data_IF_210646965797
#
_entry.id   IF_210646965797
#
_cell.length_a   1.000
_cell.length_b   1.000
_cell.length_c   1.000
_cell.angle_alpha   90.00
_cell.angle_beta   90.00
_cell.angle_gamma   90.00
#
_symmetry.space_group_name_H-M   'P 1'
#
loop_
_entity.id
_entity.type
_entity.pdbx_description
1 polymer ?
#
# COMPACT_ATOMS: atom_id res chain seq x y z
N UNK A 1 61.40 -6.18 -2.06
CA UNK A 1 60.25 -7.36 -2.04
C UNK A 1 59.59 -6.40 -0.88
N UNK A 2 58.46 -5.88 -1.07
CA UNK A 2 57.42 -6.80 -1.91
C UNK A 2 56.49 -6.64 -1.30
N UNK A 3 55.34 -5.69 -0.64
CA UNK A 3 54.85 -5.16 0.14
C UNK A 3 53.15 -5.34 -0.50
N UNK A 4 52.32 -5.99 -0.50
CA UNK A 4 50.90 -5.64 -1.01
C UNK A 4 49.57 -4.88 0.04
N UNK A 5 49.64 -3.77 -0.31
CA UNK A 5 48.37 -3.44 -0.35
C UNK A 5 47.32 -3.74 -0.60
N UNK A 6 46.00 -4.09 -0.06
CA UNK A 6 44.91 -3.95 -0.98
C UNK A 6 44.21 -2.94 -0.77
N UNK A 7 43.48 -2.44 -1.50
CA UNK A 7 42.51 -1.13 -1.63
C UNK A 7 41.27 -1.62 -1.28
N UNK A 8 40.26 -1.14 -0.45
CA UNK A 8 38.84 -0.84 -0.32
C UNK A 8 38.46 -0.38 -1.52
N UNK A 9 37.71 -0.67 -2.30
CA UNK A 9 36.61 -0.22 -3.40
C UNK A 9 35.72 0.25 -2.30
N UNK A 10 35.58 1.64 -2.46
CA UNK A 10 33.94 2.30 -1.63
C UNK A 10 33.53 2.82 -2.68
N UNK A 11 32.19 2.32 -2.72
CA UNK A 11 31.13 2.36 -3.62
C UNK A 11 30.57 3.51 -2.99
N UNK A 12 30.86 4.85 -3.65
CA UNK A 12 30.31 5.66 -3.94
C UNK A 12 28.84 5.91 -5.11
N UNK A 13 27.51 6.35 -3.89
CA UNK A 13 26.63 6.33 -4.46
C UNK A 13 26.40 8.06 -5.30
N UNK A 14 26.38 7.64 -6.89
CA UNK A 14 26.09 8.95 -7.80
C UNK A 14 24.54 9.48 -7.16
N UNK A 15 24.78 10.82 -7.18
CA UNK A 15 24.19 12.04 -6.98
C UNK A 15 24.07 12.32 -8.45
N UNK A 16 22.60 11.60 -8.73
CA UNK A 16 21.79 11.82 -10.38
C UNK A 16 21.26 13.48 -10.52
N UNK A 17 21.90 14.85 -11.04
CA UNK A 17 21.38 15.99 -10.99
C UNK A 17 20.47 15.90 -12.17
N UNK A 18 19.40 15.19 -12.64
CA UNK A 18 18.47 15.07 -13.28
C UNK A 18 17.42 15.22 -12.73
N UNK A 19 16.96 16.48 -13.43
CA UNK A 19 15.58 17.30 -13.44
C UNK A 19 14.77 16.76 -13.91
N UNK A 20 14.29 15.51 -13.80
CA UNK A 20 13.24 14.79 -14.69
C UNK A 20 12.00 15.17 -14.56
N UNK A 21 10.88 15.44 -15.53
CA UNK A 21 9.62 15.76 -15.49
C UNK A 21 8.82 15.16 -14.75
N UNK A 22 7.82 15.32 -13.57
CA UNK A 22 7.07 14.58 -13.32
C UNK A 22 6.33 13.67 -14.28
N UNK A 23 5.68 14.03 -14.87
CA UNK A 23 5.06 13.17 -16.15
C UNK A 23 5.80 12.05 -16.47
N UNK A 24 6.92 12.53 -16.76
CA UNK A 24 8.07 11.16 -17.19
C UNK A 24 8.08 10.21 -16.34
N UNK A 25 8.67 10.93 -14.75
CA UNK A 25 8.92 10.01 -13.17
C UNK A 25 7.85 8.99 -13.44
N UNK A 26 6.76 9.83 -13.53
CA UNK A 26 5.40 8.76 -13.33
C UNK A 26 5.50 7.73 -14.65
N UNK A 27 5.52 8.10 -15.59
CA UNK A 27 5.65 7.11 -16.42
C UNK A 27 6.35 5.81 -16.34
N UNK A 28 7.55 5.70 -15.75
CA UNK A 28 8.26 4.61 -15.05
C UNK A 28 7.69 3.81 -14.05
N UNK A 29 7.14 4.53 -13.61
CA UNK A 29 6.34 3.49 -12.56
C UNK A 29 4.62 2.89 -12.64
N UNK A 30 4.72 3.25 -13.94
CA UNK A 30 3.04 2.39 -13.89
C UNK A 30 3.06 1.50 -15.14
N UNK A 31 2.15 0.69 -15.80
CA UNK A 31 2.19 -0.45 -16.45
C UNK A 31 0.80 -0.12 -17.18
N UNK A 32 0.73 -0.46 -18.13
CA UNK A 32 -0.53 -0.21 -18.98
C UNK A 32 -0.41 -1.66 -19.53
N UNK A 33 -2.19 -2.16 -19.86
CA UNK A 33 -2.56 -3.40 -20.01
C UNK A 33 -4.21 -2.92 -20.57
N UNK A 34 -4.65 -4.05 -20.58
CA UNK A 34 -6.27 -3.98 -21.23
C UNK A 34 -7.55 -3.72 -20.42
N UNK A 35 -7.14 -3.32 -19.07
CA UNK A 35 -8.05 -2.99 -17.93
C UNK A 35 -7.58 -1.56 -17.55
N UNK A 36 -6.57 -0.98 -17.95
CA UNK A 36 -6.21 0.33 -17.84
C UNK A 36 -4.83 0.52 -17.29
N UNK A 37 -4.24 1.49 -16.38
CA UNK A 37 -2.67 2.24 -16.49
C UNK A 37 -2.56 1.54 -14.56
N UNK A 38 -1.96 1.14 -14.28
CA UNK A 38 -2.02 0.96 -13.44
C UNK A 38 -0.65 1.10 -12.64
N UNK A 39 -0.87 1.03 -11.01
CA UNK A 39 0.52 1.39 -10.15
C UNK A 39 1.13 0.22 -10.36
N UNK A 40 2.62 0.77 -10.84
CA UNK A 40 3.48 -0.30 -10.82
C UNK A 40 4.60 0.27 -9.90
N UNK A 41 4.92 0.97 -8.26
CA UNK A 41 5.47 1.72 -7.97
C UNK A 41 6.32 0.69 -7.11
N UNK A 42 5.57 -0.60 -6.18
CA UNK A 42 6.06 -1.45 -5.48
C UNK A 42 6.24 -3.18 -6.40
N UNK A 43 7.70 -3.25 -6.31
CA UNK A 43 7.50 -4.51 -7.24
C UNK A 43 7.01 -5.53 -6.34
N UNK A 44 7.12 -5.69 -5.14
CA UNK A 44 6.89 -6.69 -4.45
C UNK A 44 5.27 -7.04 -4.03
N UNK A 45 4.82 -8.41 -4.01
CA UNK A 45 3.43 -8.80 -3.83
C UNK A 45 2.95 -7.92 -2.35
N UNK A 46 2.09 -7.88 -1.81
CA UNK A 46 1.15 -7.52 -3.13
C UNK A 46 0.90 -6.13 -3.73
N UNK A 47 1.05 -6.51 -5.25
CA UNK A 47 1.03 -5.48 -5.94
C UNK A 47 -0.63 -4.50 -5.90
N UNK A 48 0.04 -3.46 -5.88
CA UNK A 48 -0.94 -2.36 -5.74
C UNK A 48 -1.82 -2.53 -6.75
N UNK A 49 -2.85 -2.15 -6.30
CA UNK A 49 -4.60 -2.88 -6.87
C UNK A 49 -5.08 -1.24 -7.67
N UNK A 50 -4.31 0.21 -7.42
CA UNK A 50 -4.44 1.44 -7.92
C UNK A 50 -5.02 1.35 -9.68
N UNK A 51 -5.52 1.43 -10.24
CA UNK A 51 -5.69 1.39 -11.62
C UNK A 51 -6.56 2.97 -11.71
N UNK A 52 -6.41 3.84 -13.58
CA UNK A 52 -6.80 4.49 -13.68
C UNK A 52 -6.97 4.25 -15.62
N UNK A 53 -7.95 4.21 -15.97
CA UNK A 53 -8.75 4.34 -17.74
C UNK A 53 -7.76 5.19 -18.40
N UNK A 54 -7.74 6.72 -17.99
CA UNK A 54 -6.74 7.51 -18.45
C UNK A 54 -6.06 7.82 -17.21
N UNK A 55 -4.72 7.81 -18.38
CA UNK A 55 -3.68 8.73 -18.38
C UNK A 55 -3.48 9.93 -17.41
N UNK A 56 -3.23 10.25 -15.85
CA UNK A 56 -2.99 11.30 -14.78
C UNK A 56 -2.06 10.96 -14.32
N UNK A 57 -0.94 11.75 -14.46
CA UNK A 57 0.65 11.94 -13.71
C UNK A 57 0.19 12.59 -12.68
N UNK A 58 -0.54 13.52 -12.57
CA UNK A 58 -1.00 14.19 -10.99
C UNK A 58 -1.66 12.92 -9.85
N UNK A 59 -2.33 12.19 -10.47
CA UNK A 59 -3.41 11.40 -9.93
C UNK A 59 -2.70 10.30 -9.08
N UNK A 60 -1.55 9.73 -10.31
CA UNK A 60 -0.63 9.12 -9.87
C UNK A 60 0.54 9.03 -8.84
N UNK A 61 1.08 10.42 -9.05
CA UNK A 61 2.25 10.99 -8.30
C UNK A 61 1.19 11.59 -7.34
N UNK A 62 0.06 11.73 -6.79
CA UNK A 62 -0.87 11.32 -5.18
C UNK A 62 -1.05 10.22 -4.40
N UNK A 63 -1.34 9.49 -5.67
CA UNK A 63 -1.32 7.76 -5.31
C UNK A 63 -0.17 7.71 -4.28
N UNK A 64 1.14 7.51 -5.18
CA UNK A 64 2.49 7.27 -4.91
C UNK A 64 2.82 7.81 -3.23
N UNK A 65 2.43 8.72 -3.27
CA UNK A 65 3.05 9.53 -1.89
C UNK A 65 1.45 9.05 -0.92
N UNK A 66 0.51 9.10 -1.35
CA UNK A 66 -0.33 8.45 0.18
C UNK A 66 -0.10 7.06 -0.07
N UNK A 67 -0.15 6.30 -0.88
CA UNK A 67 -0.29 4.70 -0.33
C UNK A 67 1.20 3.93 -0.69
N UNK A 68 2.33 4.88 -1.36
CA UNK A 68 3.47 4.35 -0.87
C UNK A 68 4.23 5.28 -0.94
N UNK A 69 4.46 5.42 0.35
CA UNK A 69 4.96 7.03 0.63
C UNK A 69 6.77 6.68 0.85
N UNK A 70 7.52 5.52 1.21
CA UNK A 70 8.47 4.98 1.19
C UNK A 70 9.43 4.82 -0.18
N UNK A 71 8.37 4.23 -1.44
CA UNK A 71 9.07 4.00 -2.56
C UNK A 71 8.65 5.58 -3.52
N UNK A 72 8.26 6.43 -3.07
CA UNK A 72 7.53 7.07 -3.60
C UNK A 72 8.58 8.06 -3.89
N UNK A 73 9.19 8.30 -2.12
CA UNK A 73 10.33 9.10 -1.25
C UNK A 73 11.33 8.54 -2.56
N UNK A 74 12.12 7.05 -2.41
CA UNK A 74 12.75 6.58 -2.79
C UNK A 74 13.14 7.31 -4.56
N UNK A 75 12.48 7.34 -5.26
CA UNK A 75 12.03 7.76 -6.71
C UNK A 75 11.80 8.77 -6.92
N UNK A 76 11.99 10.29 -6.17
CA UNK A 76 12.10 11.26 -6.31
C UNK A 76 10.49 12.38 -6.33
N UNK A 77 9.69 11.57 -6.15
CA UNK A 77 8.25 12.50 -6.30
C UNK A 77 7.89 13.00 -5.31
N UNK A 78 8.34 12.75 -3.99
CA UNK A 78 8.71 14.13 -3.08
C UNK A 78 9.60 15.21 -3.29
N UNK A 79 10.89 15.52 -4.21
CA UNK A 79 11.29 16.49 -4.88
C UNK A 79 11.16 17.91 -4.14
N UNK A 80 9.44 18.34 -3.68
CA UNK A 80 8.89 19.59 -3.48
C UNK A 80 8.65 19.63 -2.05
N UNK A 81 8.93 18.76 -1.51
CA UNK A 81 8.81 18.33 -0.04
C UNK A 81 9.65 18.66 0.59
N UNK A 82 11.17 17.94 0.19
CA UNK A 82 12.29 18.06 0.67
C UNK A 82 13.40 19.10 0.16
N UNK A 83 13.07 19.41 -1.13
CA UNK A 83 14.47 20.20 -1.92
C UNK A 83 14.32 22.21 -2.57
N UNK A 84 12.94 22.19 -2.01
CA UNK A 84 12.67 23.52 -2.34
C UNK A 84 13.37 24.09 -1.21
N UNK A 85 14.21 23.93 0.09
CA UNK A 85 15.22 24.19 1.14
C UNK A 85 16.43 24.19 0.88
N UNK A 86 17.08 23.06 -0.13
CA UNK A 86 18.30 23.27 -0.18
C UNK A 86 19.28 24.08 -1.10
N UNK A 87 18.58 24.05 -1.89
CA UNK A 87 19.33 25.50 -3.55
C UNK A 87 19.14 27.03 -2.48
N UNK A 88 18.06 27.13 -2.04
CA UNK A 88 17.79 28.54 -1.09
C UNK A 88 19.13 29.06 0.01
N UNK A 89 20.27 28.05 -0.24
CA UNK A 89 21.16 28.12 0.99
C UNK A 89 22.45 28.44 0.18
N UNK A 90 22.86 28.52 -0.81
CA UNK A 90 23.79 28.42 -1.71
C UNK A 90 23.99 29.73 -2.69
N UNK A 91 22.94 30.73 -3.18
CA UNK A 91 22.81 31.64 -3.72
C UNK A 91 22.30 32.75 -3.32
N UNK A 92 22.77 33.50 -2.66
CA UNK A 92 22.39 34.95 -2.35
C UNK A 92 23.91 35.34 -1.53
N UNK A 93 25.07 35.62 -2.22
CA UNK A 93 26.31 36.47 -1.93
C UNK A 93 26.43 36.86 -3.75
N UNK A 94 25.77 36.94 -4.64
CA UNK A 94 26.37 38.41 -5.25
C UNK A 94 25.54 38.63 -6.33
N UNK A 95 25.15 40.20 -6.58
CA UNK A 95 24.51 40.94 -7.07
C UNK A 95 23.44 41.27 -7.12
N UNK A 96 23.33 42.71 -7.27
CA UNK A 96 21.87 43.88 -7.48
C UNK A 96 21.68 43.49 -9.43
N UNK A 97 20.31 43.57 -9.35
CA UNK A 97 19.58 44.55 -10.43
C UNK A 97 19.37 43.95 -11.81
N UNK A 98 18.26 44.37 -12.02
CA UNK A 98 17.43 44.37 -13.00
C UNK A 98 15.98 42.99 -13.38
N UNK A 99 15.19 44.06 -13.18
CA UNK A 99 14.04 43.76 -14.55
C UNK A 99 13.00 41.95 -13.98
N UNK A 100 11.44 42.95 -13.94
CA UNK A 100 10.92 42.36 -14.37
C UNK A 100 9.85 40.83 -14.67
N UNK A 101 9.05 40.55 -14.21
CA UNK A 101 7.79 39.80 -14.34
C UNK A 101 7.58 38.14 -13.87
N UNK A 102 6.85 38.34 -12.66
CA UNK A 102 6.44 37.03 -12.10
C UNK A 102 4.70 37.27 -11.30
N UNK A 103 4.14 36.25 -12.43
CA UNK A 103 2.53 35.43 -12.30
C UNK A 103 2.77 34.98 -10.66
N UNK A 104 2.10 36.14 -10.16
CA UNK A 104 1.53 35.49 -7.94
C UNK A 104 0.31 34.48 -8.23
N UNK A 105 1.62 33.48 -7.57
CA UNK A 105 0.66 32.16 -6.69
C UNK A 105 0.82 32.71 -5.36
N UNK A 106 -0.56 32.77 -4.82
CA UNK A 106 -0.75 33.29 -3.25
C UNK A 106 0.19 32.28 -2.02
N UNK A 107 1.06 31.94 -1.89
CA UNK A 107 1.65 30.77 -0.67
C UNK A 107 1.05 31.79 0.11
N UNK A 108 0.39 31.47 0.97
CA UNK A 108 0.54 32.36 2.34
C UNK A 108 1.47 32.53 3.41
N UNK A 109 2.65 33.99 3.43
CA UNK A 109 3.26 33.95 4.53
C UNK A 109 3.06 33.33 5.70
N UNK A 110 4.48 32.86 6.31
CA UNK A 110 4.69 31.64 7.23
C UNK A 110 4.46 32.98 8.62
N UNK A 111 3.80 32.89 9.16
CA UNK A 111 3.31 33.72 10.78
C UNK A 111 4.73 33.94 11.50
N UNK A 112 5.04 34.92 11.71
CA UNK A 112 5.89 35.45 13.01
C UNK A 112 6.04 34.46 14.10
N UNK A 113 7.12 33.90 14.15
CA UNK A 113 7.49 32.43 15.34
C UNK A 113 6.74 32.72 16.03
N UNK A 114 5.84 32.69 17.44
CA UNK A 114 5.42 32.34 18.43
C UNK A 114 6.34 32.52 19.45
N UNK A 115 7.41 33.00 19.94
CA UNK A 115 8.44 32.74 21.06
C UNK A 115 8.10 32.15 22.32
N UNK A 116 7.56 30.75 21.88
CA UNK A 116 7.13 29.79 22.63
C UNK A 116 8.10 28.22 22.51
N UNK A 117 8.53 28.07 23.77
CA UNK A 117 9.19 26.23 23.66
C UNK A 117 8.18 25.17 23.51
N UNK A 118 8.76 24.36 22.65
CA UNK A 118 7.63 23.34 21.74
C UNK A 118 7.11 22.52 23.19
N UNK A 119 7.71 22.17 24.23
CA UNK A 119 6.33 21.96 25.52
C UNK A 119 5.25 23.00 25.18
N UNK A 120 5.42 24.27 25.48
CA UNK A 120 4.24 25.25 25.89
C UNK A 120 3.58 25.00 24.06
N UNK A 121 4.34 24.82 23.08
CA UNK A 121 3.70 24.94 21.88
C UNK A 121 2.38 23.65 21.49
N UNK A 122 3.05 22.45 21.99
CA UNK A 122 2.37 21.06 22.10
C UNK A 122 1.25 21.38 22.86
N UNK A 123 1.30 21.66 24.63
CA UNK A 123 0.18 22.06 25.21
C UNK A 123 -0.92 23.11 24.83
N UNK A 124 -0.67 23.96 24.06
CA UNK A 124 -1.16 24.75 23.22
C UNK A 124 -2.86 23.52 22.08
N UNK A 125 -2.16 22.38 21.43
CA UNK A 125 -2.82 21.92 20.77
C UNK A 125 -2.79 20.36 21.69
N UNK A 126 -3.37 20.27 22.72
CA UNK A 126 -3.78 19.03 23.35
C UNK A 126 -4.75 19.32 24.28
N UNK A 127 -5.53 18.37 24.54
CA UNK A 127 -6.83 18.33 25.41
C UNK A 127 -6.52 17.41 26.77
N UNK A 128 -7.04 17.57 28.15
CA UNK A 128 -6.85 16.48 29.00
C UNK A 128 -8.06 15.92 29.47
N UNK A 129 -8.55 14.98 29.24
CA UNK A 129 -9.94 14.11 29.68
C UNK A 129 -9.73 13.21 30.59
N UNK A 130 -10.26 12.79 31.16
CA UNK A 130 -10.37 11.79 32.13
C UNK A 130 -8.88 11.06 32.87
N UNK A 131 -7.87 12.17 32.92
CA UNK A 131 -6.38 11.48 32.86
C UNK A 131 -5.75 10.82 31.24
N UNK A 132 -6.23 11.50 30.66
CA UNK A 132 -6.02 10.90 29.01
C UNK A 132 -5.69 11.96 28.46
N UNK A 133 -3.92 12.20 27.47
CA UNK A 133 -4.27 13.63 26.96
C UNK A 133 -4.45 12.97 25.26
N UNK A 134 -5.44 14.09 25.15
CA UNK A 134 -5.90 14.18 23.45
C UNK A 134 -4.88 14.92 22.40
N UNK A 135 -5.10 14.68 20.98
CA UNK A 135 -4.72 15.32 19.96
C UNK A 135 -5.56 16.23 19.82
N UNK A 136 -5.36 17.82 19.87
CA UNK A 136 -6.34 18.56 19.07
C UNK A 136 -6.33 19.73 17.96
N UNK A 137 -4.50 18.99 17.38
CA UNK A 137 -3.96 20.06 16.58
C UNK A 137 -5.29 20.02 14.97
N UNK A 138 -6.30 19.29 14.84
CA UNK A 138 -7.09 19.40 13.47
C UNK A 138 -7.86 20.13 14.05
N UNK A 139 -8.20 20.93 15.05
CA UNK A 139 -9.28 22.01 15.35
C UNK A 139 -10.80 21.49 14.96
N UNK A 140 -11.34 21.85 13.82
CA UNK A 140 -12.66 21.74 13.61
C UNK A 140 -13.01 20.85 12.84
N UNK A 141 -11.61 20.12 12.61
CA UNK A 141 -12.00 18.68 11.68
C UNK A 141 -12.62 17.64 12.78
N UNK A 142 -12.50 16.12 11.77
CA UNK A 142 -12.66 15.30 12.81
C UNK A 142 -11.83 14.88 13.67
N UNK A 143 -11.98 14.65 14.93
CA UNK A 143 -11.35 14.52 16.29
C UNK A 143 -9.79 13.19 15.83
N UNK A 144 -9.03 13.72 16.17
CA UNK A 144 -7.80 13.08 16.26
C UNK A 144 -7.78 11.35 17.26
N UNK A 145 -7.57 10.38 16.77
CA UNK A 145 -8.11 9.35 17.58
C UNK A 145 -6.39 8.95 18.45
N UNK A 146 -5.11 9.76 18.20
CA UNK A 146 -4.31 9.62 19.06
C UNK A 146 -3.96 10.13 20.71
N UNK A 147 -4.24 9.58 20.95
CA UNK A 147 -3.97 9.85 22.75
C UNK A 147 -2.55 8.93 23.67
N UNK A 148 -2.60 9.65 24.78
CA UNK A 148 -1.55 9.51 25.75
C UNK A 148 -1.76 9.32 27.03
N UNK A 149 -1.45 8.68 27.60
CA UNK A 149 -1.74 8.58 29.48
C UNK A 149 -0.54 9.11 29.76
N UNK A 150 0.34 9.49 29.36
CA UNK A 150 1.57 10.02 29.88
C UNK A 150 1.71 11.52 28.86
N UNK A 151 1.65 12.51 29.56
CA UNK A 151 2.43 13.94 28.61
C UNK A 151 3.79 13.35 27.97
N UNK A 152 4.04 13.50 27.02
CA UNK A 152 5.15 13.48 26.19
C UNK A 152 5.09 14.62 24.57
N UNK A 153 5.53 15.73 25.37
CA UNK A 153 5.52 16.31 24.44
C UNK A 153 6.26 16.16 23.11
N UNK A 154 7.53 15.71 22.93
CA UNK A 154 8.08 14.94 21.45
C UNK A 154 7.37 13.99 21.01
N UNK A 155 6.46 13.21 21.32
CA UNK A 155 5.71 11.76 20.94
C UNK A 155 4.57 12.96 20.63
N UNK A 156 3.70 13.82 21.03
CA UNK A 156 3.25 14.87 20.55
C UNK A 156 3.82 15.72 19.20
N UNK A 157 4.63 15.94 19.46
CA UNK A 157 4.90 16.92 18.16
C UNK A 157 4.95 15.93 16.69
N UNK A 158 5.88 15.02 16.82
CA UNK A 158 5.95 13.89 15.84
C UNK A 158 4.64 13.59 14.93
N UNK A 159 3.91 13.22 15.99
CA UNK A 159 2.32 12.77 15.68
C UNK A 159 1.85 14.00 14.98
N UNK A 160 1.68 15.43 15.45
CA UNK A 160 1.27 16.46 14.88
C UNK A 160 1.94 16.52 13.27
N UNK A 161 3.16 16.22 13.04
CA UNK A 161 3.94 16.24 11.59
C UNK A 161 3.69 15.64 11.10
N UNK A 162 3.43 14.01 11.47
CA UNK A 162 2.94 12.63 10.40
C UNK A 162 1.54 13.31 10.05
N UNK A 163 0.84 13.36 11.44
CA UNK A 163 -1.04 12.82 11.51
C UNK A 163 -1.57 14.52 10.58
N UNK A 164 -1.27 15.37 11.18
CA UNK A 164 -1.76 16.91 10.36
C UNK A 164 -0.30 17.57 10.31
N UNK A 165 0.26 17.26 8.55
CA UNK A 165 1.44 18.31 8.67
C UNK A 165 0.61 19.61 8.07
N UNK A 166 -0.31 19.95 7.66
CA UNK A 166 -0.91 21.00 7.00
C UNK A 166 -1.46 21.88 8.75
N UNK A 167 -1.81 21.13 9.54
CA UNK A 167 -2.23 21.96 10.95
C UNK A 167 -1.03 22.29 11.59
N UNK A 168 0.21 21.16 11.31
CA UNK A 168 1.12 21.51 12.22
C UNK A 168 1.86 22.69 11.83
N UNK A 169 2.17 22.68 10.34
CA UNK A 169 2.80 23.60 9.59
C UNK A 169 2.35 25.31 9.94
N UNK A 170 0.69 25.46 9.62
CA UNK A 170 0.20 26.39 10.21
C UNK A 170 0.45 26.89 11.88
N UNK A 171 0.47 26.04 12.71
CA UNK A 171 0.52 26.29 13.99
C UNK A 171 2.12 26.10 14.73
N UNK A 172 3.12 26.62 13.70
CA UNK A 172 4.83 26.72 14.14
C UNK A 172 5.28 25.37 14.01
N UNK A 173 5.00 24.09 14.10
CA UNK A 173 5.59 22.50 14.23
C UNK A 173 6.58 22.63 12.88
N UNK A 174 6.74 23.22 12.25
CA UNK A 174 7.99 23.68 11.20
C UNK A 174 8.95 22.37 11.35
N UNK A 175 9.45 22.20 10.03
CA UNK A 175 10.42 20.66 10.17
C UNK A 175 11.99 21.12 10.49
N UNK A 176 11.98 23.06 10.67
CA UNK A 176 13.22 23.18 11.44
C UNK A 176 13.13 22.71 13.11
N UNK A 177 12.39 22.57 13.79
CA UNK A 177 12.41 21.82 14.80
C UNK A 177 12.14 20.68 14.78
N UNK A 178 11.64 19.65 13.92
CA UNK A 178 11.98 18.25 14.07
C UNK A 178 13.32 17.81 13.63
N UNK A 179 13.95 18.59 12.75
CA UNK A 179 15.01 18.33 12.22
C UNK A 179 16.35 18.40 13.49
N UNK A 180 15.76 19.69 14.43
CA UNK A 180 16.87 20.11 15.54
C UNK A 180 17.09 19.08 16.23
N UNK A 181 14.96 18.66 16.75
CA UNK A 181 15.19 17.52 17.89
C UNK A 181 15.85 16.00 17.13
N UNK A 182 15.06 15.69 16.10
CA UNK A 182 15.88 14.69 15.46
C UNK A 182 16.84 14.32 15.43
N UNK A 183 18.13 15.47 15.28
CA UNK A 183 19.48 15.68 15.01
C UNK A 183 20.31 15.81 16.49
N UNK A 184 19.65 16.82 17.52
CA UNK A 184 19.76 15.80 18.80
C UNK A 184 19.44 14.92 19.78
N UNK A 185 18.72 14.10 19.21
CA UNK A 185 18.29 12.76 19.51
C UNK A 185 19.39 12.09 18.65
N UNK A 186 19.94 12.18 17.54
CA UNK A 186 20.58 11.41 16.85
C UNK A 186 22.04 11.59 17.61
N UNK A 187 22.38 13.23 17.57
CA UNK A 187 23.78 13.18 18.19
C UNK A 187 24.17 12.71 20.01
N UNK A 188 22.82 12.86 20.68
CA UNK A 188 22.37 11.97 21.84
C UNK A 188 22.77 10.41 22.16
N UNK A 189 22.00 10.12 20.83
CA UNK A 189 22.35 8.23 20.28
C UNK A 189 23.35 7.90 19.63
N UNK A 190 24.39 9.02 19.28
CA UNK A 190 25.76 8.60 18.91
C UNK A 190 26.88 9.18 19.73
N UNK A 191 26.65 10.06 20.84
CA UNK A 191 27.59 10.19 21.91
C UNK A 191 27.08 8.97 22.61
N UNK A 192 26.28 7.55 22.58
CA UNK A 192 26.14 6.83 23.70
C UNK A 192 26.20 5.54 22.80
N UNK A 193 27.27 5.00 22.25
CA UNK A 193 28.09 3.81 22.03
C UNK A 193 29.06 4.04 23.24
N UNK A 194 28.83 2.87 23.77
CA UNK A 194 29.30 2.09 24.61
C UNK A 194 29.42 2.39 26.10
N UNK A 195 28.57 2.67 27.19
CA UNK A 195 28.72 2.02 28.29
C UNK A 195 27.09 2.39 29.13
N UNK A 196 26.36 1.97 28.45
CA UNK A 196 24.86 2.21 29.29
C UNK A 196 24.72 0.69 29.84
N UNK A 197 25.09 0.35 31.18
CA UNK A 197 24.58 -1.04 31.72
C UNK A 197 23.39 -0.88 31.68
N UNK A 198 22.75 -1.36 30.35
CA UNK A 198 21.07 -1.13 30.72
C UNK A 198 21.00 -2.07 31.88
N UNK A 199 20.19 -1.48 32.89
CA UNK A 199 20.21 -2.56 34.37
C UNK A 199 18.64 -3.26 33.56
N UNK A 200 18.92 -4.90 33.68
CA UNK A 200 18.30 -5.26 33.46
C UNK A 200 17.05 -5.79 34.55
N UNK A 201 15.90 -5.88 33.68
CA UNK A 201 14.26 -5.96 34.70
C UNK A 201 14.34 -6.49 35.94
N UNK A 202 15.15 -7.80 35.97
CA UNK A 202 15.26 -8.36 36.84
C UNK A 202 16.59 -9.38 36.95
N UNK A 203 16.73 -9.72 37.84
CA UNK A 203 17.84 -10.84 37.99
C UNK A 203 18.11 -11.94 37.29
N UNK A 204 16.74 -12.31 37.36
CA UNK A 204 16.20 -13.95 36.61
C UNK A 204 16.15 -14.10 35.42
N UNK A 205 16.68 -14.31 34.59
CA UNK A 205 16.32 -14.28 32.93
C UNK A 205 14.78 -14.82 32.82
N UNK A 206 14.46 -15.84 33.89
CA UNK A 206 12.86 -16.85 33.33
C UNK A 206 12.00 -15.62 33.86
N UNK A 207 11.95 -14.16 34.35
CA UNK A 207 10.98 -13.19 34.48
C UNK A 207 10.78 -12.44 33.17
N UNK A 208 11.73 -12.52 32.31
CA UNK A 208 11.45 -10.91 30.86
C UNK A 208 11.79 -11.60 29.63
N UNK A 209 11.57 -11.60 28.52
CA UNK A 209 11.35 -11.76 27.05
C UNK A 209 13.03 -11.27 27.03
N UNK A 210 14.20 -12.17 26.62
CA UNK A 210 15.53 -11.84 26.76
C UNK A 210 16.15 -10.87 25.00
N UNK A 211 15.00 -10.54 24.38
CA UNK A 211 14.83 -9.81 23.13
C UNK A 211 14.71 -8.32 23.30
N UNK A 212 13.13 -8.36 23.96
CA UNK A 212 12.53 -6.79 24.34
C UNK A 212 12.80 -6.23 25.41
N UNK A 213 13.18 -7.76 26.59
CA UNK A 213 12.78 -7.48 27.68
C UNK A 213 11.73 -7.03 28.55
N UNK A 214 10.50 -7.47 27.75
CA UNK A 214 8.59 -7.59 27.95
C UNK A 214 9.08 -8.71 28.96
N UNK A 215 7.88 -8.28 29.95
CA UNK A 215 7.73 -9.07 31.32
C UNK A 215 6.46 -9.46 31.10
N UNK A 216 5.76 -9.36 29.76
CA UNK A 216 4.03 -8.88 29.98
C UNK A 216 4.37 -10.14 28.50
N UNK A 217 3.02 -10.66 28.94
CA UNK A 217 2.71 -12.08 27.81
C UNK A 217 3.27 -13.42 28.03
N UNK A 218 3.24 -14.40 27.07
CA UNK A 218 3.37 -15.80 27.44
C UNK A 218 4.71 -15.79 26.86
N UNK A 219 5.20 -16.29 27.54
CA UNK A 219 7.19 -16.42 27.43
C UNK A 219 7.51 -17.58 27.16
N UNK A 220 7.82 -18.23 26.13
CA UNK A 220 8.09 -19.78 25.89
C UNK A 220 9.74 -19.79 26.19
N UNK A 221 10.43 -20.39 26.51
CA UNK A 221 11.85 -21.23 26.92
C UNK A 221 12.64 -21.15 25.35
N UNK A 222 13.97 -20.52 25.34
CA UNK A 222 15.01 -20.73 24.25
C UNK A 222 15.15 -22.28 24.12
N UNK A 223 15.36 -22.85 25.07
CA UNK A 223 16.06 -24.06 24.80
C UNK A 223 15.32 -25.29 25.66
N UNK A 224 14.51 -25.58 24.47
CA UNK A 224 13.32 -26.85 24.75
C UNK A 224 14.18 -27.84 24.43
N UNK A 225 14.05 -29.04 25.11
CA UNK A 225 14.63 -30.44 25.57
C UNK A 225 13.36 -31.38 24.40
N UNK A 226 12.31 -30.72 24.24
CA UNK A 226 11.16 -32.07 24.14
C UNK A 226 11.01 -31.64 22.56
N UNK A 227 11.37 -29.93 22.36
CA UNK A 227 10.77 -29.87 20.97
C UNK A 227 11.74 -29.35 20.09
N UNK A 228 11.50 -30.61 19.05
CA UNK A 228 12.74 -30.15 17.73
C UNK A 228 12.98 -28.78 17.35
N UNK A 229 12.06 -27.65 17.86
CA UNK A 229 12.39 -26.07 17.30
C UNK A 229 13.59 -26.00 17.70
N UNK A 230 14.59 -25.73 17.13
CA UNK A 230 16.21 -24.98 17.70
C UNK A 230 15.34 -23.41 17.51
N UNK A 231 14.96 -22.78 18.58
CA UNK A 231 15.00 -21.49 18.98
C UNK A 231 16.19 -20.48 18.90
N UNK A 232 16.89 -20.80 19.15
CA UNK A 232 18.67 -20.84 19.89
C UNK A 232 18.90 -20.46 18.34
N UNK A 233 18.92 -21.60 17.50
CA UNK A 233 19.28 -21.31 16.27
C UNK A 233 18.51 -20.00 15.16
N UNK A 234 17.45 -19.95 15.37
CA UNK A 234 16.69 -19.24 14.75
C UNK A 234 17.26 -17.83 15.43
N UNK A 235 17.17 -17.81 16.68
CA UNK A 235 17.87 -16.45 17.36
C UNK A 235 19.36 -15.44 16.69
N UNK A 236 20.32 -16.83 16.39
CA UNK A 236 21.24 -16.72 16.46
C UNK A 236 21.06 -16.33 14.34
N UNK A 237 20.73 -17.42 14.20
CA UNK A 237 20.62 -16.95 12.70
C UNK A 237 19.84 -15.64 11.84
N UNK A 238 19.04 -15.14 12.78
CA UNK A 238 18.09 -13.44 12.45
C UNK A 238 18.51 -12.67 13.20
N UNK A 239 19.65 -12.86 14.30
CA UNK A 239 20.17 -11.51 15.09
C UNK A 239 21.24 -11.62 15.45
N UNK A 240 22.12 -12.53 14.93
CA UNK A 240 23.64 -12.70 15.11
C UNK A 240 24.33 -12.97 16.69
N UNK A 241 22.95 -12.70 17.52
CA UNK A 241 22.73 -13.18 18.90
C UNK A 241 23.12 -14.62 19.44
N UNK A 242 24.47 -15.18 19.98
CA UNK A 242 24.44 -16.33 20.36
C UNK A 242 24.03 -16.53 21.80
N UNK A 243 23.84 -17.41 22.00
CA UNK A 243 23.24 -17.67 23.34
C UNK A 243 23.71 -19.26 23.92
N UNK A 244 24.18 -19.39 24.65
CA UNK A 244 24.91 -20.40 25.42
C UNK A 244 24.17 -21.38 26.21
N UNK A 245 23.90 -22.95 25.68
CA UNK A 245 23.20 -24.16 26.00
C UNK A 245 23.19 -23.66 28.16
N UNK A 246 24.15 -23.50 28.53
CA UNK A 246 24.73 -23.26 29.53
C UNK A 246 24.44 -22.56 30.45
N UNK A 247 24.84 -21.39 30.17
CA UNK A 247 24.58 -20.14 30.79
C UNK A 247 23.00 -19.49 30.63
N UNK A 248 22.50 -19.68 29.15
CA UNK A 248 21.48 -18.94 28.81
C UNK A 248 19.97 -20.35 29.00
N UNK A 249 20.14 -20.95 29.67
CA UNK A 249 19.13 -22.42 29.82
C UNK A 249 17.80 -21.58 30.37
N UNK A 250 17.71 -20.62 30.93
CA UNK A 250 16.35 -20.19 31.66
C UNK A 250 15.87 -18.84 30.91
N UNK A 251 17.20 -18.80 29.78
CA UNK A 251 16.33 -17.62 28.78
C UNK A 251 14.80 -17.84 28.43
N UNK A 252 14.05 -16.78 28.41
CA UNK A 252 12.27 -16.46 27.68
C UNK A 252 12.89 -15.92 26.65
N UNK A 253 11.90 -16.41 25.79
CA UNK A 253 11.23 -14.94 24.47
C UNK A 253 9.78 -14.92 24.64
N UNK A 254 9.65 -13.72 24.16
CA UNK A 254 7.85 -13.99 23.98
C UNK A 254 7.46 -14.36 22.84
N UNK A 255 6.01 -14.54 22.69
CA UNK A 255 5.57 -14.56 21.47
C UNK A 255 5.81 -13.99 19.95
N UNK A 256 5.67 -12.94 20.20
CA UNK A 256 5.73 -11.50 19.45
C UNK A 256 7.38 -11.42 18.82
N UNK A 257 8.24 -11.41 19.69
CA UNK A 257 9.37 -11.76 19.35
C UNK A 257 9.77 -12.95 18.45
N UNK A 258 8.75 -13.91 19.09
CA UNK A 258 8.81 -15.26 18.66
C UNK A 258 8.64 -15.18 16.75
N UNK A 259 7.29 -14.30 17.06
CA UNK A 259 6.73 -14.12 15.24
C UNK A 259 7.53 -13.34 14.28
N UNK A 260 7.76 -12.45 14.84
CA UNK A 260 9.10 -11.87 14.18
C UNK A 260 10.17 -12.31 13.80
N UNK A 261 11.23 -13.16 14.54
CA UNK A 261 12.22 -14.46 14.19
C UNK A 261 11.64 -14.45 12.75
N UNK A 262 10.88 -15.58 13.11
CA UNK A 262 10.05 -16.21 11.65
C UNK A 262 9.92 -15.35 10.57
N UNK A 263 8.85 -14.13 10.64
CA UNK A 263 9.33 -13.55 9.50
C UNK A 263 10.25 -13.13 8.55
N UNK A 264 11.37 -12.46 9.92
CA UNK A 264 12.82 -12.52 9.49
C UNK A 264 13.84 -13.25 8.90
N UNK A 265 12.65 -14.75 9.37
CA UNK A 265 13.33 -16.38 8.56
C UNK A 265 12.59 -16.39 7.34
N UNK A 266 11.33 -15.97 6.78
CA UNK A 266 10.90 -16.02 5.68
C UNK A 266 11.06 -15.03 4.71
N UNK A 267 11.71 -14.21 5.18
CA UNK A 267 12.17 -12.68 4.07
C UNK A 267 13.57 -13.58 3.52
N UNK A 268 14.57 -13.95 4.61
CA UNK A 268 15.52 -14.35 4.34
C UNK A 268 15.79 -15.85 3.26
N UNK A 269 14.46 -16.23 3.40
CA UNK A 269 14.48 -17.39 2.33
C UNK A 269 14.05 -17.23 1.14
N UNK A 270 12.65 -15.84 1.51
CA UNK A 270 12.85 -15.16 0.24
C UNK A 270 13.63 -14.68 -0.92
N UNK A 271 14.62 -13.73 0.12
CA UNK A 271 15.73 -13.23 -0.61
C UNK A 271 16.79 -14.27 -1.07
N UNK A 272 17.17 -15.28 -0.91
CA UNK A 272 17.99 -16.05 -0.90
C UNK A 272 17.74 -16.92 -2.21
N UNK A 273 16.03 -17.49 -2.53
CA UNK A 273 15.38 -18.10 -3.71
C UNK A 273 15.42 -17.23 -4.74
N UNK A 274 15.26 -15.90 -4.58
CA UNK A 274 15.06 -14.86 -5.43
C UNK A 274 16.35 -14.69 -5.92
N UNK A 275 17.77 -14.67 -5.32
CA UNK A 275 18.90 -14.22 -5.52
C UNK A 275 19.84 -15.69 -6.37
N UNK A 276 19.32 -17.02 -6.22
CA UNK A 276 19.16 -18.27 -7.10
C UNK A 276 19.03 -17.66 -8.04
N UNK A 277 17.61 -17.52 -8.54
CA UNK A 277 17.50 -17.10 -9.91
C UNK A 277 18.16 -16.33 -10.85
N UNK A 278 18.27 -15.11 -9.60
CA UNK A 278 18.89 -14.07 -10.85
C UNK A 278 20.66 -14.70 -11.46
N UNK A 279 21.11 -15.76 -10.40
CA UNK A 279 22.89 -16.18 -10.60
C UNK A 279 22.52 -17.28 -11.37
N UNK A 280 21.46 -17.82 -11.31
CA UNK A 280 21.37 -18.72 -12.72
C UNK A 280 21.21 -18.15 -13.61
N UNK A 281 20.12 -16.68 -14.26
CA UNK A 281 20.22 -16.50 -15.44
C UNK A 281 21.26 -16.03 -15.58
N UNK A 282 22.59 -15.16 -14.94
CA UNK A 282 23.51 -15.26 -15.06
C UNK A 282 24.51 -16.20 -15.76
N UNK A 283 24.37 -17.14 -15.46
CA UNK A 283 24.89 -18.53 -15.40
C UNK A 283 24.43 -19.06 -17.00
N UNK A 284 23.20 -18.99 -17.48
CA UNK A 284 22.71 -18.89 -18.44
C UNK A 284 22.99 -18.34 -19.68
N UNK A 285 22.87 -17.37 -19.76
CA UNK A 285 22.86 -16.58 -20.57
C UNK A 285 24.55 -16.53 -20.96
N UNK A 286 26.06 -16.47 -20.75
CA UNK A 286 27.02 -17.14 -20.39
C UNK A 286 27.07 -18.31 -21.90
N UNK A 287 26.31 -19.75 -21.51
CA UNK A 287 26.37 -20.55 -22.11
C UNK A 287 26.09 -20.57 -24.11
N UNK A 288 25.01 -19.13 -24.01
CA UNK A 288 24.89 -19.16 -25.83
C UNK A 288 25.86 -18.08 -26.83
N UNK A 289 26.83 -17.70 -25.73
CA UNK A 289 28.44 -17.25 -26.56
C UNK A 289 29.47 -18.16 -26.75
N UNK A 290 28.86 -19.41 -27.39
CA UNK A 290 30.14 -19.93 -27.88
C UNK A 290 29.94 -19.80 -29.50
N UNK A 291 31.59 -18.60 -29.74
CA UNK A 291 31.74 -18.17 -31.37
C UNK A 291 31.36 -19.61 -32.08
N UNK A 292 30.73 -20.25 -33.31
CA UNK A 292 30.78 -21.58 -34.38
C UNK A 292 31.88 -20.57 -34.89
N UNK A 293 33.47 -21.73 -34.67
CA UNK A 293 34.17 -21.70 -35.31
C UNK A 293 34.11 -23.10 -36.46
N UNK A 294 33.80 -22.70 -37.27
CA UNK A 294 34.12 -23.94 -38.67
C UNK A 294 34.91 -24.23 -38.53
N UNK A 295 35.43 -25.66 -39.02
CA UNK A 295 36.00 -26.36 -39.51
C UNK A 295 36.86 -27.30 -38.88
N UNK A 296 36.50 -28.62 -38.68
CA UNK A 296 36.95 -29.81 -38.84
C UNK A 296 36.67 -31.12 -38.57
N UNK A 297 35.76 -31.90 -39.91
CA UNK A 297 36.10 -33.20 -39.80
C UNK A 297 36.22 -34.44 -38.68
N UNK A 298 35.69 -35.37 -39.20
CA UNK A 298 35.91 -37.08 -39.09
C UNK A 298 35.36 -37.41 -37.75
N UNK A 299 34.01 -38.70 -37.59
CA UNK A 299 33.68 -39.96 -37.44
C UNK A 299 33.61 -40.37 -36.12
N UNK A 300 32.62 -40.20 -35.38
CA UNK A 300 32.11 -41.61 -35.25
C UNK A 300 30.46 -41.60 -34.82
N UNK A 301 29.96 -42.86 -34.93
CA UNK A 301 28.85 -43.46 -34.81
C UNK A 301 28.43 -43.63 -33.60
N UNK A 302 27.43 -43.26 -33.57
CA UNK A 302 26.28 -44.16 -32.22
C UNK A 302 25.51 -42.99 -31.47
N UNK A 303 23.98 -43.54 -31.51
CA UNK A 303 23.41 -43.03 -30.17
C UNK A 303 22.96 -41.23 -30.45
N UNK A 304 21.71 -40.92 -31.22
CA UNK A 304 20.45 -41.84 -31.23
C UNK A 304 19.85 -41.58 -29.95
N UNK A 305 19.11 -40.12 -29.53
CA UNK A 305 17.95 -39.92 -28.55
C UNK A 305 17.28 -38.56 -29.20
N UNK A 306 16.67 -38.64 -29.90
CA UNK A 306 15.32 -37.67 -30.31
C UNK A 306 14.35 -37.43 -29.48
N UNK A 307 14.30 -36.05 -28.95
CA UNK A 307 13.59 -35.11 -28.38
C UNK A 307 12.82 -34.57 -29.71
N UNK A 308 11.76 -35.03 -30.42
CA UNK A 308 11.17 -34.40 -31.51
C UNK A 308 10.17 -33.38 -30.51
N UNK A 309 10.63 -31.71 -30.83
CA UNK A 309 10.05 -30.51 -30.57
C UNK A 309 8.84 -30.08 -31.68
N UNK A 310 7.67 -30.49 -31.72
CA UNK A 310 6.52 -30.06 -32.64
C UNK A 310 7.03 -28.82 -33.08
N UNK A 311 7.29 -28.51 -34.00
CA UNK A 311 6.85 -27.58 -35.57
C UNK A 311 5.60 -27.50 -35.68
N UNK A 312 5.01 -26.28 -35.43
CA UNK A 312 3.78 -25.74 -36.48
C UNK A 312 3.98 -25.94 -37.98
N UNK A 313 3.38 -26.70 -38.60
CA UNK A 313 3.37 -26.53 -40.14
C UNK A 313 2.35 -25.51 -40.44
N UNK A 314 2.51 -24.68 -41.58
CA UNK A 314 1.30 -23.56 -41.75
C UNK A 314 0.08 -24.73 -42.38
N UNK A 315 -0.81 -23.42 -41.92
CA UNK A 315 -2.01 -23.87 -42.03
C UNK A 315 -2.82 -23.07 -43.54
N UNK A 316 -2.73 -24.50 -44.55
CA UNK A 316 -2.75 -23.75 -46.12
C UNK A 316 -4.75 -23.64 -46.16
N UNK A 317 -4.54 -22.77 -47.02
CA UNK A 317 -5.79 -21.88 -47.42
C UNK A 317 -6.75 -23.48 -48.34
N UNK A 318 -8.26 -23.76 -47.82
CA UNK A 318 -9.12 -24.60 -49.13
C UNK A 318 -9.98 -23.67 -48.74
N UNK A 319 -10.16 -22.89 -50.50
CA UNK A 319 -12.07 -22.17 -50.24
C UNK A 319 -12.35 -23.19 -51.02
N UNK A 320 -13.94 -23.81 -50.81
CA UNK A 320 -14.85 -24.26 -51.08
C UNK A 320 -15.82 -23.53 -50.80
N UNK A 321 -16.85 -22.93 -52.01
CA UNK A 321 -18.40 -22.87 -51.78
C UNK A 321 -18.76 -23.55 -51.58
N UNK A 322 -20.20 -23.22 -50.60
CA UNK A 322 -21.15 -23.63 -50.11
C UNK A 322 -22.42 -22.68 -49.86
N UNK A 323 -22.90 -22.64 -50.84
CA UNK A 323 -24.29 -21.56 -50.66
C UNK A 323 -24.96 -22.41 -50.08
N UNK A 324 -25.63 -21.89 -48.46
CA UNK A 324 -26.50 -22.13 -47.60
C UNK A 324 -27.40 -20.62 -47.35
N UNK A 325 -28.64 -20.76 -47.65
CA UNK A 325 -29.54 -19.66 -48.09
C UNK A 325 -29.70 -19.99 -46.13
N UNK A 326 -29.51 -19.09 -45.40
CA UNK A 326 -29.45 -18.83 -43.68
C UNK A 326 -30.59 -17.30 -43.69
N UNK A 327 -32.02 -17.67 -43.13
CA UNK A 327 -32.95 -16.80 -43.08
C UNK A 327 -31.99 -15.95 -42.26
N UNK A 328 -32.45 -14.43 -42.26
CA UNK A 328 -32.08 -13.24 -41.22
C UNK A 328 -33.28 -13.62 -39.74
N UNK A 329 -32.10 -13.54 -38.94
CA UNK A 329 -32.60 -12.94 -37.36
C UNK A 329 -33.31 -11.55 -37.72
N UNK A 330 -34.39 -11.56 -36.94
CA UNK A 330 -35.36 -10.89 -37.17
C UNK A 330 -34.95 -9.38 -36.33
N UNK A 331 -35.03 -8.45 -36.85
CA UNK A 331 -34.01 -6.93 -36.20
C UNK A 331 -34.56 -7.17 -34.50
N UNK A 332 -33.33 -6.75 -33.75
CA UNK A 332 -34.01 -6.50 -32.71
C UNK A 332 -34.18 -5.16 -33.08
N UNK A 333 -34.93 -4.95 -32.59
CA UNK A 333 -35.29 -3.21 -32.07
C UNK A 333 -34.85 -2.68 -30.66
N UNK A 334 -33.10 -2.42 -31.16
CA UNK A 334 -32.93 -1.51 -30.05
C UNK A 334 -33.82 -0.18 -29.47
N UNK A 335 -34.13 -0.84 -28.46
CA UNK A 335 -34.75 0.31 -27.81
C UNK A 335 -33.44 1.60 -27.67
N UNK A 336 -33.50 2.25 -27.86
CA UNK A 336 -32.05 3.77 -28.20
C UNK A 336 -32.83 4.67 -27.21
N UNK A 337 -31.71 4.09 -25.68
CA UNK A 337 -31.94 4.55 -24.80
C UNK A 337 -31.57 6.25 -24.36
N UNK A 338 -32.97 7.03 -24.77
CA UNK A 338 -33.12 8.48 -25.33
C UNK A 338 -31.67 9.19 -23.96
N UNK A 339 -30.81 9.36 -24.28
CA UNK A 339 -29.78 9.99 -23.78
C UNK A 339 -30.47 11.75 -23.41
N UNK A 340 -30.46 12.58 -21.87
CA UNK A 340 -30.76 13.37 -21.50
C UNK A 340 -30.16 15.07 -21.92
N UNK A 341 -29.02 14.24 -23.26
CA UNK A 341 -28.67 15.56 -24.10
C UNK A 341 -28.52 15.01 -25.41
N UNK A 342 -28.27 16.32 -26.13
CA UNK A 342 -28.54 15.82 -27.51
C UNK A 342 -26.98 16.87 -28.15
N UNK A 343 -26.11 16.02 -29.03
CA UNK A 343 -25.07 16.45 -29.35
C UNK A 343 -25.19 17.44 -30.98
N UNK A 344 -24.56 18.74 -30.87
CA UNK A 344 -25.25 19.42 -32.13
C UNK A 344 -23.61 19.60 -33.03
N UNK A 345 -23.74 20.16 -34.41
CA UNK A 345 -22.89 19.56 -35.14
C UNK A 345 -21.94 20.44 -34.83
N UNK A 346 -21.60 21.31 -33.74
CA UNK A 346 -20.36 21.83 -33.93
C UNK A 346 -19.34 21.11 -32.59
N UNK A 347 -19.92 19.88 -32.06
CA UNK A 347 -19.81 19.34 -31.12
C UNK A 347 -19.57 19.24 -29.77
N UNK A 348 -20.82 20.93 -29.79
CA UNK A 348 -21.30 21.13 -28.19
C UNK A 348 -22.36 20.08 -27.69
N UNK A 349 -22.47 20.14 -26.61
CA UNK A 349 -24.10 19.41 -25.63
C UNK A 349 -24.75 20.08 -25.30
N UNK A 350 -26.47 19.80 -25.68
CA UNK A 350 -27.29 20.48 -25.70
C UNK A 350 -28.03 19.80 -24.34
N UNK A 351 -28.73 20.07 -23.22
CA UNK A 351 -29.24 19.66 -22.17
C UNK A 351 -30.64 19.32 -22.54
N UNK A 352 -31.59 18.61 -22.45
CA UNK A 352 -32.94 18.45 -23.16
C UNK A 352 -33.32 18.74 -22.33
N UNK A 353 -32.79 19.42 -20.48
CA UNK A 353 -34.10 19.32 -19.78
C UNK A 353 -34.06 21.52 -19.59
N UNK A 354 -33.18 22.05 -20.25
CA UNK A 354 -32.76 23.54 -20.10
C UNK A 354 -32.57 24.22 -21.30
N UNK A 355 -32.28 23.08 -21.87
CA UNK A 355 -31.68 23.53 -23.40
C UNK A 355 -29.95 25.07 -23.40
N UNK A 356 -29.68 24.49 -21.88
CA UNK A 356 -28.34 25.14 -22.26
C UNK A 356 -27.35 24.16 -22.93
N UNK A 357 -26.44 25.28 -23.88
CA UNK A 357 -25.50 24.30 -24.95
C UNK A 357 -24.51 24.67 -23.79
N UNK A 358 -22.99 23.54 -23.90
CA UNK A 358 -22.02 23.26 -23.00
C UNK A 358 -21.03 22.97 -24.51
N UNK A 359 -20.27 23.36 -23.68
CA UNK A 359 -18.69 23.08 -25.19
C UNK A 359 -17.87 21.65 -24.78
N UNK A 360 -18.44 21.01 -23.49
CA UNK A 360 -17.73 19.97 -23.36
C UNK A 360 -18.52 18.96 -22.77
N UNK A 361 -18.58 17.49 -22.90
CA UNK A 361 -19.18 17.16 -21.82
C UNK A 361 -18.99 17.01 -20.50
N UNK A 362 -17.71 17.08 -19.85
CA UNK A 362 -17.34 17.22 -18.37
C UNK A 362 -18.69 18.30 -18.00
N UNK A 363 -18.51 19.45 -19.03
CA UNK A 363 -19.46 20.38 -18.43
C UNK A 363 -20.88 20.05 -18.61
N UNK A 364 -21.07 19.16 -19.04
CA UNK A 364 -22.86 18.88 -19.45
C UNK A 364 -23.06 17.83 -18.37
N UNK A 365 -21.85 17.03 -17.78
CA UNK A 365 -22.45 16.14 -16.69
C UNK A 365 -22.18 17.14 -15.54
N UNK A 366 -21.27 17.97 -15.07
CA UNK A 366 -21.33 18.75 -14.00
C UNK A 366 -22.89 19.25 -14.18
N UNK A 367 -23.15 20.01 -15.19
CA UNK A 367 -24.04 20.97 -15.44
C UNK A 367 -25.27 20.11 -14.86
N UNK A 368 -25.48 18.65 -14.95
CA UNK A 368 -26.66 17.90 -14.56
C UNK A 368 -26.79 17.46 -13.12
N UNK A 369 -25.50 17.67 -12.28
CA UNK A 369 -25.20 17.58 -11.02
C UNK A 369 -25.79 18.47 -9.96
N UNK A 370 -25.45 19.61 -11.16
CA UNK A 370 -25.86 21.14 -10.25
C UNK A 370 -26.95 21.31 -10.26
N UNK A 371 -27.75 21.61 -11.80
CA UNK A 371 -28.90 22.13 -12.06
C UNK A 371 -29.75 20.99 -12.14
N UNK A 372 -29.84 19.53 -12.26
CA UNK A 372 -31.11 18.77 -12.60
C UNK A 372 -30.76 17.69 -11.49
N UNK A 373 -30.01 17.38 -10.43
CA UNK A 373 -29.62 16.18 -9.53
C UNK A 373 -31.10 16.34 -8.49
N UNK A 374 -31.64 17.72 -8.51
CA UNK A 374 -33.19 17.70 -7.55
C UNK A 374 -33.81 17.59 -8.92
N UNK A 375 -34.14 17.20 -9.98
CA UNK A 375 -35.61 17.18 -10.82
C UNK A 375 -36.07 16.01 -10.83
N UNK A 376 -34.94 14.81 -10.06
CA UNK A 376 -35.92 12.97 -10.36
C UNK A 376 -36.39 12.86 -9.37
N UNK A 377 -37.73 13.39 -9.17
CA UNK A 377 -38.66 12.67 -8.24
C UNK A 377 -39.91 14.17 -7.88
N UNK A 378 -40.80 14.29 -8.66
CA UNK A 378 -42.23 14.52 -8.28
C UNK A 378 -43.15 13.01 -8.35
N UNK A 379 -43.81 12.42 -7.45
CA UNK A 379 -44.70 11.79 -6.84
C UNK A 379 -45.16 11.86 -5.89
N UNK A 380 -46.75 11.63 -5.94
CA UNK A 380 -47.60 12.88 -4.74
C UNK A 380 -48.03 12.30 -3.60
N UNK A 381 -48.53 13.32 -2.39
CA UNK A 381 -49.53 12.68 -1.70
C UNK A 381 -50.26 11.69 -1.77
N UNK A 382 -50.24 10.69 -1.37
CA UNK A 382 -50.97 9.81 -1.07
C UNK A 382 -50.79 8.64 -0.25
N UNK A 383 -51.38 8.77 1.07
CA UNK A 383 -51.64 8.29 2.10
C UNK A 383 -51.31 6.58 1.79
N UNK A 384 -49.98 6.06 2.32
CA UNK A 384 -50.58 4.55 2.93
C UNK A 384 -49.47 4.32 3.94
N UNK A 385 -49.48 3.64 4.63
CA UNK A 385 -48.74 2.92 5.56
C UNK A 385 -47.28 1.95 4.83
N UNK A 386 -46.18 2.18 4.81
CA UNK A 386 -44.90 1.94 4.83
C UNK A 386 -43.66 2.57 6.23
N UNK A 387 -44.04 2.06 7.23
CA UNK A 387 -42.78 2.27 8.05
C UNK A 387 -42.07 1.27 8.09
N UNK A 388 -41.87 0.24 7.51
CA UNK A 388 -40.20 -0.64 7.90
C UNK A 388 -39.09 0.11 7.90
N UNK A 389 -38.52 0.98 9.05
CA UNK A 389 -37.24 1.40 8.71
C UNK A 389 -36.23 -0.34 8.26
N UNK A 390 -36.01 -0.22 7.28
CA UNK A 390 -34.88 -0.99 6.75
C UNK A 390 -33.57 -1.03 8.14
N UNK A 391 -33.80 -1.55 8.87
CA UNK A 391 -32.56 -2.02 9.84
C UNK A 391 -31.54 -3.02 9.49
N UNK A 392 -31.66 -3.00 8.03
CA UNK A 392 -30.19 -3.88 7.79
C UNK A 392 -29.12 -3.39 7.66
N UNK A 393 -28.83 -2.08 7.74
CA UNK A 393 -27.38 -1.78 7.44
C UNK A 393 -27.50 0.18 8.18
N UNK A 394 -26.21 -0.12 8.60
CA UNK A 394 -26.05 1.72 9.36
C UNK A 394 -25.10 2.64 8.17
N UNK A 395 -25.71 3.57 8.01
CA UNK A 395 -24.78 4.17 7.43
C UNK A 395 -23.53 5.46 8.30
N UNK A 396 -22.32 4.95 7.72
CA UNK A 396 -21.08 5.40 8.30
C UNK A 396 -20.23 6.41 7.27
N UNK A 397 -19.69 7.29 8.28
CA UNK A 397 -18.40 7.90 7.08
C UNK A 397 -17.28 7.90 7.56
N UNK A 398 -16.44 6.86 6.91
CA UNK A 398 -15.05 7.42 6.66
C UNK A 398 -14.61 7.91 6.27
N UNK A 399 -13.17 8.97 6.34
CA UNK A 399 -12.84 10.11 5.71
C UNK A 399 -13.38 11.26 5.01
N UNK A 400 -14.40 11.61 5.30
CA UNK A 400 -15.61 12.06 4.44
C UNK A 400 -16.30 11.51 3.62
N UNK A 401 -15.98 10.36 3.18
CA UNK A 401 -17.24 9.12 2.39
C UNK A 401 -17.57 8.48 3.03
N UNK A 402 -19.35 8.89 2.76
CA UNK A 402 -19.85 7.91 3.18
C UNK A 402 -20.35 6.57 2.27
N UNK A 403 -20.24 5.55 3.48
CA UNK A 403 -20.59 4.00 3.43
C UNK A 403 -21.64 3.39 4.04
N UNK A 404 -22.21 2.49 3.67
CA UNK A 404 -23.41 1.53 4.59
C UNK A 404 -22.28 0.39 4.46
N UNK A 405 -22.74 0.19 6.27
CA UNK A 405 -22.14 -1.22 6.95
C UNK A 405 -23.09 -1.95 7.65
N UNK A 406 -23.43 -3.37 7.08
CA UNK A 406 -24.28 -4.37 7.73
C UNK A 406 -24.64 -3.98 9.00
N UNK A 407 -25.68 -4.77 9.40
CA UNK A 407 -25.89 -4.80 11.00
C UNK A 407 -25.55 -5.95 11.37
N UNK A 408 -25.73 -7.22 10.96
CA UNK A 408 -25.51 -8.46 11.05
C UNK A 408 -23.88 -9.14 10.48
N UNK A 409 -23.10 -8.04 10.40
CA UNK A 409 -21.63 -8.59 9.78
C UNK A 409 -20.55 -6.58 9.64
N UNK A 410 -19.21 -7.59 9.49
CA UNK A 410 -19.00 -5.73 9.32
C UNK A 410 -18.25 -5.52 7.88
N UNK A 411 -19.52 -6.05 7.05
CA UNK A 411 -19.34 -5.96 5.63
C UNK A 411 -19.62 -4.35 5.50
N UNK A 412 -18.51 -3.32 4.64
CA UNK A 412 -19.12 -2.00 4.20
C UNK A 412 -18.56 -1.89 2.70
N UNK A 413 -19.99 -1.30 2.29
CA UNK A 413 -19.66 -0.78 0.99
C UNK A 413 -20.57 0.69 0.81
N UNK A 414 -19.64 1.66 -0.39
CA UNK A 414 -20.30 2.66 -0.64
C UNK A 414 -21.59 2.91 -1.01
N UNK A 415 -21.90 1.97 -1.48
CA UNK A 415 -23.16 2.10 -2.36
C UNK A 415 -24.58 1.62 -1.83
N UNK A 416 -25.87 2.20 -1.50
CA UNK A 416 -26.97 1.08 -0.78
C UNK A 416 -27.46 0.17 -1.22
N UNK A 417 -27.50 0.02 -2.38
CA UNK A 417 -27.83 -1.21 -3.41
C UNK A 417 -26.97 -2.17 -3.63
N UNK A 418 -25.40 -1.67 -2.95
CA UNK A 418 -24.67 -3.19 -3.02
C UNK A 418 -24.84 -3.92 -1.46
N UNK A 419 -25.01 -2.87 -0.54
CA UNK A 419 -25.34 -3.11 0.91
C UNK A 419 -26.56 -3.96 0.91
N UNK A 420 -27.66 -3.73 0.61
CA UNK A 420 -28.76 -4.28 0.13
C UNK A 420 -29.07 -5.92 -0.18
N UNK A 421 -28.03 -6.08 -1.45
CA UNK A 421 -27.82 -7.25 -2.33
C UNK A 421 -27.39 -7.95 -1.16
N UNK A 422 -26.18 -7.59 -0.72
CA UNK A 422 -25.36 -8.24 0.47
C UNK A 422 -26.30 -8.91 1.33
N UNK A 423 -27.47 -8.05 2.34
CA UNK A 423 -28.18 -8.46 3.47
C UNK A 423 -28.93 -9.27 2.61
N UNK A 424 -29.47 -8.88 1.61
CA UNK A 424 -30.79 -10.09 0.68
C UNK A 424 -29.48 -11.69 0.98
N UNK A 425 -28.67 -11.51 0.06
CA UNK A 425 -28.10 -13.17 -0.15
C UNK A 425 -27.60 -13.76 1.33
N UNK A 426 -27.20 -12.46 2.05
CA UNK A 426 -26.54 -13.14 3.06
C UNK A 426 -27.32 -13.51 4.91
N UNK A 427 -28.34 -12.58 4.71
CA UNK A 427 -28.76 -12.01 6.26
C UNK A 427 -30.72 -12.44 6.00
N UNK A 428 -31.01 -12.17 4.78
CA UNK A 428 -32.41 -11.99 4.84
C UNK A 428 -33.27 -13.37 4.65
N UNK A 429 -32.41 -14.78 4.66
CA UNK A 429 -33.35 -15.74 4.93
C UNK A 429 -32.23 -16.67 5.90
N UNK A 430 -32.56 -16.57 7.36
CA UNK A 430 -31.59 -16.77 8.74
C UNK A 430 -32.16 -18.19 8.35
N UNK A 431 -33.20 -19.10 7.26
CA UNK A 431 -33.15 -20.42 7.71
C UNK A 431 -31.99 -20.92 6.48
N UNK A 432 -31.41 -20.38 5.25
CA UNK A 432 -30.56 -20.64 4.82
C UNK A 432 -28.95 -20.17 4.92
N UNK A 433 -29.03 -19.83 6.30
CA UNK A 433 -27.47 -19.78 6.67
C UNK A 433 -26.83 -21.21 6.74
N UNK A 434 -26.27 -21.20 5.21
CA UNK A 434 -25.21 -22.53 4.96
C UNK A 434 -24.12 -22.00 5.48
N UNK A 435 -23.45 -22.96 6.01
CA UNK A 435 -22.02 -23.23 6.99
C UNK A 435 -21.00 -22.29 6.79
N UNK A 436 -21.46 -20.96 8.23
CA UNK A 436 -20.31 -19.84 8.33
C UNK A 436 -19.12 -20.92 8.31
N UNK A 437 -18.12 -21.01 7.83
CA UNK A 437 -16.90 -22.02 7.99
C UNK A 437 -15.86 -20.93 8.78
N UNK A 438 -15.18 -21.49 9.43
CA UNK A 438 -14.32 -20.86 10.56
C UNK A 438 -13.22 -20.96 10.02
N UNK A 439 -12.23 -20.69 10.52
CA UNK A 439 -10.77 -21.21 10.14
C UNK A 439 -10.30 -22.46 11.18
N UNK A 440 -9.84 -23.12 11.15
CA UNK A 440 -9.49 -24.33 11.40
C UNK A 440 -8.12 -24.44 12.80
N UNK A 441 -7.40 -23.39 11.88
CA UNK A 441 -5.88 -23.23 12.31
C UNK A 441 -5.50 -22.67 13.95
N UNK A 442 -4.93 -23.32 14.82
CA UNK A 442 -4.96 -22.02 16.00
C UNK A 442 -4.29 -20.83 16.26
N UNK A 443 -5.10 -20.12 16.91
CA UNK A 443 -5.40 -18.68 16.98
C UNK A 443 -5.76 -17.94 15.43
N UNK A 444 -6.20 -18.64 14.65
CA UNK A 444 -7.01 -17.62 13.93
C UNK A 444 -8.59 -17.96 14.23
N UNK A 445 -9.11 -16.50 14.37
CA UNK A 445 -10.78 -16.57 14.69
C UNK A 445 -11.18 -15.57 13.69
N UNK A 446 -10.69 -16.01 12.61
CA UNK A 446 -11.20 -15.22 10.95
C UNK A 446 -12.60 -16.75 10.35
N UNK A 447 -13.83 -16.20 10.02
CA UNK A 447 -14.58 -16.81 9.47
C UNK A 447 -15.20 -16.66 8.17
N UNK A 448 -15.70 -17.09 7.02
CA UNK A 448 -15.98 -16.75 5.92
C UNK A 448 -17.50 -17.35 5.72
N UNK A 449 -17.96 -16.91 4.87
CA UNK A 449 -19.09 -17.04 3.90
C UNK A 449 -19.07 -18.47 2.92
N UNK A 450 -18.20 -18.98 2.20
CA UNK A 450 -17.77 -19.10 1.00
C UNK A 450 -16.68 -20.55 1.72
N UNK A 451 -16.27 -21.32 1.36
CA UNK A 451 -15.27 -22.02 1.43
C UNK A 451 -14.29 -21.95 0.51
N UNK A 452 -14.69 -21.10 -0.93
CA UNK A 452 -13.58 -20.69 -1.64
C UNK A 452 -12.59 -19.94 -1.09
N UNK A 453 -13.19 -18.52 0.27
CA UNK A 453 -12.98 -17.84 0.67
C UNK A 453 -12.35 -18.36 1.78
N UNK A 454 -12.46 -19.02 2.44
CA UNK A 454 -11.70 -19.71 3.79
C UNK A 454 -10.09 -20.58 3.01
N UNK A 455 -10.31 -21.13 1.81
CA UNK A 455 -9.66 -22.23 1.11
C UNK A 455 -8.35 -20.95 0.69
N UNK A 456 -8.57 -19.88 0.11
CA UNK A 456 -7.75 -18.77 0.01
C UNK A 456 -6.79 -17.87 1.54
N UNK A 457 -7.72 -18.08 2.30
CA UNK A 457 -7.14 -17.99 3.65
C UNK A 457 -6.16 -18.26 4.10
N UNK A 458 -6.53 -20.11 4.16
CA UNK A 458 -5.58 -20.62 4.21
C UNK A 458 -4.26 -21.04 3.91
N UNK A 459 -4.64 -20.66 2.33
CA UNK A 459 -3.52 -21.01 1.23
C UNK A 459 -2.20 -19.30 1.64
N UNK A 460 -2.53 -17.99 1.92
CA UNK A 460 -2.46 -17.23 1.66
C UNK A 460 -1.67 -16.99 3.15
N UNK A 461 -2.32 -17.40 4.18
CA UNK A 461 -2.13 -16.77 5.59
C UNK A 461 -1.88 -18.46 6.75
N UNK A 462 -1.99 -19.26 6.08
CA UNK A 462 -1.61 -20.47 6.84
C UNK A 462 0.18 -21.33 6.41
N UNK A 463 -0.45 -20.87 4.21
CA UNK A 463 0.62 -21.88 3.81
C UNK A 463 -0.04 -23.05 3.48
N UNK A 464 -1.89 -23.43 3.86
CA UNK A 464 -2.14 -24.70 3.70
C UNK A 464 -2.78 -25.01 2.27
N UNK A 465 -2.33 -25.71 1.33
CA UNK A 465 -3.20 -25.86 0.18
C UNK A 465 -4.16 -27.27 0.22
N UNK A 466 -5.73 -26.84 0.24
CA UNK A 466 -6.77 -28.19 -0.30
C UNK A 466 -6.63 -27.93 -1.33
N UNK A 467 -6.03 -29.77 -1.29
CA UNK A 467 -6.17 -29.88 -2.75
C UNK A 467 -8.08 -30.33 -2.50
N UNK A 468 -8.76 -29.84 -4.27
CA UNK A 468 -9.84 -30.23 -4.32
C UNK A 468 -10.48 -31.19 -4.24
N UNK A 469 -10.82 -32.17 -3.26
CA UNK A 469 -10.84 -33.50 -3.40
C UNK A 469 -12.10 -33.81 -4.31
N UNK A 470 -12.20 -34.32 -5.54
CA UNK A 470 -12.82 -33.95 -6.36
C UNK A 470 -13.66 -35.89 -5.94
N UNK A 471 -14.76 -35.36 -5.15
CA UNK A 471 -15.37 -36.36 -4.56
C UNK A 471 -16.71 -36.53 -5.47
N UNK A 472 -16.37 -37.40 -6.60
CA UNK A 472 -17.23 -37.99 -7.39
C UNK A 472 -17.18 -39.66 -6.82
N UNK A 473 -18.28 -39.70 -5.85
CA UNK A 473 -18.70 -41.12 -5.23
C UNK A 473 -20.15 -40.90 -5.02
#
# INVERSE_FOLDING_TARGET
RGGTSQELNHVTMAQSDSNVPLKQLVLENVSKDDDGIHCKLTSDEPKCTYVQQNFNHKNFARHFCHMHPFEASMKGFCRGFLEGVLERGVQKASEKDAIVGKIHVHIPMAQPRPNLSLKQLVMKYISIDDEVIHCELAGNGPKCTYVQHDFNHKSFAVHFCQMHPFEAGKKGFGRGYLKEVLEKAAVAKASLKINVAAKTPYKDPSKYCRLCFSTTGNLQPVFNRRDNNDLAALVESCTHVQLDPDEDLRSLICVGCCQKLHEIQRFQRQCQRLNEIVVNHRKGAKRTKRPATEDAKDDDESATFLVEMIKPEPMEYIAEETSIVLEQPPAEEDTVEELPYSVLSDGSFRCQMCERTLNSLASMITHFQNDHEQATSPVPSGSTDESERDESFGRVVVNEVPYYKCTDCDTLMRLKSKILRHWRRYHRDRDRQEDIVFCTESGCDQFFMESKALKKHLELFHGIRLVDSNVND
#
